data_IF_126573422101
#
_entry.id   IF_126573422101
#
_cell.length_a   1.000
_cell.length_b   1.000
_cell.length_c   1.000
_cell.angle_alpha   90.00
_cell.angle_beta   90.00
_cell.angle_gamma   90.00
#
_symmetry.space_group_name_H-M   'P 1'
#
loop_
_entity.id
_entity.type
_entity.pdbx_description
1 polymer ?
#
# COMPACT_ATOMS: atom_id res chain seq x y z
N UNK A 1 27.82 5.08 -5.18
CA UNK A 1 27.64 4.64 -4.21
C UNK A 1 25.50 4.84 -4.01
N UNK A 2 24.91 4.26 -3.86
CA UNK A 2 23.22 3.76 -4.63
C UNK A 2 22.82 4.29 -3.42
N UNK A 3 21.49 5.38 -3.54
CA UNK A 3 20.81 5.60 -2.72
C UNK A 3 20.18 4.60 -1.59
N UNK A 4 19.78 3.50 -2.02
CA UNK A 4 19.96 2.25 -0.95
C UNK A 4 21.29 2.41 0.10
N UNK A 5 22.12 3.00 0.09
CA UNK A 5 22.92 2.56 1.43
C UNK A 5 22.86 3.57 2.10
N UNK A 6 21.33 4.20 2.80
CA UNK A 6 21.21 4.74 3.43
C UNK A 6 19.45 4.99 3.84
N UNK A 7 19.16 3.91 3.53
CA UNK A 7 17.51 3.83 3.35
C UNK A 7 17.40 3.18 4.67
N UNK A 8 16.10 4.00 5.49
CA UNK A 8 15.78 3.93 7.16
C UNK A 8 14.63 3.49 7.16
N UNK A 9 14.39 1.96 7.05
CA UNK A 9 12.76 0.99 6.99
C UNK A 9 12.05 1.74 8.02
N UNK A 10 12.31 2.13 9.58
CA UNK A 10 11.95 2.38 10.30
C UNK A 10 10.66 4.03 9.79
N UNK A 11 11.80 4.35 9.39
CA UNK A 11 11.66 6.36 9.01
C UNK A 11 10.33 6.27 7.85
N UNK A 12 10.75 5.17 6.76
CA UNK A 12 9.89 4.60 5.76
C UNK A 12 8.62 4.34 6.31
N UNK A 13 8.60 3.76 7.29
CA UNK A 13 6.96 2.78 7.74
C UNK A 13 6.76 3.62 8.36
N UNK A 14 7.39 5.10 8.87
CA UNK A 14 6.72 5.85 9.34
C UNK A 14 5.93 6.64 8.62
N UNK A 15 6.64 7.31 7.64
CA UNK A 15 5.93 7.61 6.31
C UNK A 15 4.58 7.32 6.00
N UNK A 16 5.16 5.70 5.48
CA UNK A 16 3.89 5.06 5.06
C UNK A 16 2.31 5.19 6.09
N UNK A 17 2.61 4.80 6.91
CA UNK A 17 1.60 5.24 8.13
C UNK A 17 0.88 6.22 8.47
N UNK A 18 1.58 7.59 8.36
CA UNK A 18 1.30 9.18 8.12
C UNK A 18 0.30 9.48 6.98
N UNK A 19 0.83 8.55 5.65
CA UNK A 19 0.33 8.56 4.57
C UNK A 19 -1.18 8.02 4.25
N UNK A 20 -1.08 6.72 5.11
CA UNK A 20 -2.29 6.06 5.37
C UNK A 20 -3.07 6.65 6.42
N UNK A 21 -3.19 6.99 7.03
CA UNK A 21 -3.99 8.43 8.10
C UNK A 21 -4.54 9.33 6.99
N UNK A 22 -3.32 10.17 6.52
CA UNK A 22 -3.96 10.83 5.35
C UNK A 22 -4.82 10.86 4.44
N UNK A 23 -4.71 9.77 3.42
CA UNK A 23 -5.37 9.25 2.50
C UNK A 23 -6.70 9.01 3.19
N UNK A 24 -7.17 7.79 4.18
CA UNK A 24 -8.09 7.50 4.78
C UNK A 24 -8.48 8.75 5.35
N UNK A 25 -8.71 9.68 6.03
CA UNK A 25 -8.63 10.89 6.49
C UNK A 25 -9.55 12.09 5.28
N UNK A 26 -8.40 11.81 4.09
CA UNK A 26 -9.44 12.35 2.92
C UNK A 26 -10.83 11.97 2.16
N UNK A 27 -11.09 10.26 2.25
CA UNK A 27 -11.63 9.70 2.05
C UNK A 27 -13.00 9.88 2.55
N UNK A 28 -12.76 10.55 3.84
CA UNK A 28 -13.72 10.68 4.65
C UNK A 28 -14.11 11.71 4.76
N UNK A 29 -13.64 13.10 4.02
CA UNK A 29 -14.24 14.22 3.58
C UNK A 29 -14.93 14.21 2.05
N UNK A 30 -16.07 14.91 1.65
CA UNK A 30 -16.63 15.48 1.03
C UNK A 30 -15.71 15.80 0.02
N UNK A 31 -15.75 15.19 -1.64
CA UNK A 31 -15.06 15.05 -2.52
C UNK A 31 -15.22 16.52 -3.16
N UNK A 32 -16.14 17.47 -2.47
CA UNK A 32 -16.67 19.12 -3.09
C UNK A 32 -15.33 19.68 -2.54
N UNK A 33 -14.34 19.54 -1.12
CA UNK A 33 -14.12 19.80 -0.28
C UNK A 33 -11.75 20.05 -0.84
N UNK A 34 -11.86 18.70 -1.80
CA UNK A 34 -10.35 18.26 -1.94
C UNK A 34 -10.21 18.28 -3.56
N UNK A 35 -10.12 19.67 -4.39
CA UNK A 35 -9.33 19.67 -5.77
C UNK A 35 -8.40 19.89 -5.52
N UNK A 36 -7.18 20.01 -5.16
CA UNK A 36 -5.62 19.96 -4.90
C UNK A 36 -4.54 19.01 -4.77
N UNK A 37 -5.87 17.58 -3.87
CA UNK A 37 -5.04 16.11 -3.98
C UNK A 37 -5.46 15.08 -5.03
N UNK A 38 -6.58 15.97 -6.14
CA UNK A 38 -7.20 14.89 -6.68
C UNK A 38 -6.48 14.51 -7.82
N UNK A 39 -5.62 15.32 -8.82
CA UNK A 39 -5.03 14.65 -10.18
C UNK A 39 -3.75 13.83 -9.97
N UNK A 40 -2.82 14.34 -8.90
CA UNK A 40 -1.56 13.03 -8.52
C UNK A 40 -2.04 12.17 -7.84
N UNK A 41 -2.75 12.28 -6.96
CA UNK A 41 -3.67 11.35 -6.05
C UNK A 41 -4.47 10.49 -6.37
N UNK A 42 -5.06 10.16 -7.60
CA UNK A 42 -6.32 9.72 -8.62
C UNK A 42 -5.22 9.01 -9.09
N UNK A 43 -4.16 8.97 -10.32
CA UNK A 43 -3.13 8.16 -10.74
C UNK A 43 -2.44 7.27 -9.87
N UNK A 44 -1.75 7.67 -8.44
CA UNK A 44 -1.35 6.98 -7.75
C UNK A 44 -2.46 5.98 -6.97
N UNK A 45 -3.94 5.99 -6.53
CA UNK A 45 -4.56 5.57 -6.63
C UNK A 45 -5.16 4.37 -7.33
N UNK A 46 -5.12 4.60 -8.76
CA UNK A 46 -5.48 3.76 -9.79
C UNK A 46 -4.57 2.76 -9.96
N UNK A 47 -2.85 3.07 -10.27
CA UNK A 47 -1.67 2.22 -10.35
C UNK A 47 -1.56 1.37 -8.77
N UNK A 48 -2.15 1.87 -7.60
CA UNK A 48 -2.19 0.36 -6.38
C UNK A 48 -3.32 -0.07 -6.71
N UNK A 49 -4.73 0.35 -6.83
CA UNK A 49 -5.74 -0.45 -7.16
C UNK A 49 -5.07 -1.44 -8.28
N UNK A 50 -4.22 -1.18 -9.39
CA UNK A 50 -3.88 -2.44 -10.36
C UNK A 50 -2.73 -3.46 -10.06
N UNK A 51 -2.29 -2.49 -8.69
CA UNK A 51 -1.02 -3.75 -8.35
C UNK A 51 -1.45 -4.67 -7.35
N UNK A 52 -2.56 -4.83 -6.65
CA UNK A 52 -2.41 -5.74 -5.77
C UNK A 52 -3.48 -6.89 -6.56
N UNK A 53 -3.83 -6.18 -7.70
CA UNK A 53 -5.02 -7.27 -8.53
C UNK A 53 -4.01 -8.20 -9.39
N UNK A 54 -2.68 -7.92 -9.42
CA UNK A 54 -1.89 -8.66 -10.12
C UNK A 54 -1.50 -10.00 -9.26
N UNK A 55 -1.09 -11.07 -10.27
CA UNK A 55 -1.10 -12.21 -9.26
C UNK A 55 0.65 -12.51 -8.65
N UNK A 56 1.45 -11.67 -8.96
CA UNK A 56 2.71 -11.88 -8.57
C UNK A 56 2.96 -11.06 -7.06
N UNK A 57 2.68 -9.94 -7.50
CA UNK A 57 1.97 -8.78 -6.03
C UNK A 57 1.05 -10.22 -4.83
N UNK A 58 0.13 -10.59 -5.09
CA UNK A 58 -0.78 -11.28 -4.64
C UNK A 58 -0.17 -12.88 -3.91
N UNK A 59 0.74 -13.31 -4.83
CA UNK A 59 1.99 -13.77 -4.09
C UNK A 59 2.20 -13.93 -3.03
N UNK A 60 3.14 -12.44 -2.40
CA UNK A 60 3.77 -12.13 -1.39
C UNK A 60 2.61 -11.51 -0.67
N UNK A 61 1.56 -10.62 -0.80
CA UNK A 61 0.23 -10.41 0.12
C UNK A 61 -0.43 -10.98 1.02
N UNK A 62 -0.99 -12.01 -0.13
CA UNK A 62 -2.65 -13.00 0.28
C UNK A 62 -1.72 -13.97 1.17
N UNK A 63 -0.54 -14.62 2.54
CA UNK A 63 0.04 -15.59 3.16
C UNK A 63 -0.37 -14.48 4.54
N UNK A 64 -0.35 -13.25 4.22
CA UNK A 64 -0.09 -12.46 5.30
C UNK A 64 -1.49 -12.02 5.32
N UNK A 65 -2.26 -11.90 4.53
CA UNK A 65 -3.45 -11.43 4.59
C UNK A 65 -5.17 -12.28 5.47
N UNK A 66 -4.78 -13.61 4.86
CA UNK A 66 -5.85 -14.13 4.89
C UNK A 66 -6.30 -14.55 6.42
N UNK A 67 -5.34 -14.05 7.56
CA UNK A 67 -5.91 -13.87 9.01
C UNK A 67 -6.15 -12.37 9.57
N UNK A 68 -6.09 -11.86 8.65
CA UNK A 68 -6.28 -9.66 8.65
C UNK A 68 -8.08 -9.77 9.14
N UNK A 69 -8.03 -9.00 9.61
CA UNK A 69 -9.61 -8.00 9.14
C UNK A 69 -9.11 -6.97 8.02
N UNK A 70 -10.44 -6.40 7.71
CA UNK A 70 -10.03 -4.93 7.03
C UNK A 70 -9.72 -4.02 7.67
N UNK A 71 -9.02 -3.68 8.61
CA UNK A 71 -8.09 -3.26 9.01
C UNK A 71 -7.38 -2.37 8.53
N UNK A 72 -7.32 -0.76 8.03
CA UNK A 72 -6.23 -0.54 7.74
C UNK A 72 -4.54 -0.09 8.23
N UNK A 73 -4.81 -0.01 9.34
CA UNK A 73 -3.29 -0.17 10.21
C UNK A 73 -2.80 -1.59 10.70
N UNK A 74 -3.83 -2.34 10.60
CA UNK A 74 -3.50 -3.55 10.56
C UNK A 74 -3.18 -4.41 9.43
N UNK A 75 -3.64 -3.98 8.34
CA UNK A 75 -2.57 -4.40 7.08
C UNK A 75 -1.52 -3.75 6.87
N UNK A 76 -1.27 -2.57 7.35
CA UNK A 76 -0.06 -1.99 6.69
C UNK A 76 1.34 -2.60 7.81
N UNK A 77 0.46 -2.75 9.36
CA UNK A 77 2.12 -3.22 9.78
C UNK A 77 1.96 -4.37 9.51
N UNK A 78 1.31 -5.35 9.05
CA UNK A 78 1.68 -7.01 8.33
C UNK A 78 2.32 -6.62 6.63
N UNK A 79 2.03 -5.82 5.69
CA UNK A 79 2.21 -5.80 4.83
C UNK A 79 3.59 -5.10 4.41
N UNK A 80 3.55 -3.64 5.13
CA UNK A 80 4.23 -3.48 4.44
C UNK A 80 5.97 -3.32 4.87
N UNK A 81 6.31 -4.89 5.70
CA UNK A 81 8.00 -5.17 5.84
C UNK A 81 7.84 -6.05 4.64
N UNK A 82 6.76 -6.69 4.54
CA UNK A 82 7.10 -7.81 3.41
C UNK A 82 7.22 -6.92 2.12
N UNK A 83 6.26 -5.93 1.55
CA UNK A 83 6.56 -5.18 0.19
C UNK A 83 7.77 -4.06 -0.01
N UNK A 84 8.30 -4.12 1.62
CA UNK A 84 9.25 -3.47 1.61
C UNK A 84 10.77 -4.35 1.08
N UNK A 85 10.84 -5.28 2.09
CA UNK A 85 11.41 -6.60 1.39
C UNK A 85 11.72 -6.84 0.18
N UNK A 86 10.23 -7.20 -0.46
CA UNK A 86 10.31 -8.00 -2.16
C UNK A 86 11.17 -6.62 -2.65
N UNK A 87 10.90 -5.10 -2.76
CA UNK A 87 11.69 -3.94 -3.38
C UNK A 87 12.82 -4.19 -3.24
N UNK A 88 13.43 -4.57 -2.15
CA UNK A 88 14.74 -4.28 -1.55
C UNK A 88 15.74 -5.43 -1.91
N UNK A 89 14.34 -6.63 -2.42
CA UNK A 89 15.01 -8.02 -2.92
C UNK A 89 15.07 -7.81 -4.59
N UNK A 90 14.99 -6.86 -5.10
CA UNK A 90 14.40 -7.20 -6.34
C UNK A 90 13.47 -7.51 -6.81
N UNK A 91 12.49 -8.55 -6.04
CA UNK A 91 11.73 -9.10 -6.51
C UNK A 91 10.44 -8.30 -7.06
N UNK A 92 9.81 -6.85 -6.18
CA UNK A 92 9.16 -6.59 -6.71
C UNK A 92 9.83 -4.88 -7.46
N UNK A 93 9.38 -4.40 -8.27
CA UNK A 93 9.89 -3.21 -8.87
C UNK A 93 8.90 -2.08 -8.87
N UNK A 94 8.32 -1.71 -7.23
CA UNK A 94 7.48 -0.42 -7.35
C UNK A 94 8.46 0.27 -6.59
N UNK A 95 7.69 1.69 -7.18
CA UNK A 95 8.63 2.91 -6.54
C UNK A 95 8.46 2.82 -4.77
N UNK A 96 9.79 3.38 -4.34
CA UNK A 96 10.16 3.60 -2.57
C UNK A 96 9.18 4.79 -2.69
N UNK A 97 7.97 5.21 -2.71
CA UNK A 97 7.88 6.29 -2.29
C UNK A 97 6.67 6.05 -1.11
N UNK A 98 6.18 6.54 -0.31
CA UNK A 98 5.47 6.46 1.11
C UNK A 98 4.39 6.32 0.67
N UNK A 99 3.52 7.80 -0.29
CA UNK A 99 2.18 7.80 -0.65
C UNK A 99 1.76 6.59 -1.41
N UNK A 100 2.83 6.23 -2.30
CA UNK A 100 2.67 4.98 -3.03
C UNK A 100 1.76 3.93 -2.25
N UNK A 101 3.20 3.59 -1.40
CA UNK A 101 2.49 2.34 -0.48
C UNK A 101 1.28 2.54 0.37
N UNK A 102 0.84 3.43 0.97
CA UNK A 102 0.20 4.28 1.78
C UNK A 102 -1.15 3.75 0.70
N UNK A 103 -1.40 4.19 -0.78
CA UNK A 103 -2.68 3.59 -1.42
C UNK A 103 -2.75 2.41 -1.62
N UNK A 104 -1.52 1.59 -1.63
CA UNK A 104 -1.37 0.14 -1.83
C UNK A 104 -2.53 -0.28 -0.47
N UNK A 105 -2.02 0.37 0.90
CA UNK A 105 -2.46 -0.43 2.22
C UNK A 105 -3.83 -0.26 1.64
N UNK A 106 -4.54 1.47 1.36
CA UNK A 106 -6.06 1.64 1.50
C UNK A 106 -6.84 0.84 0.24
N UNK A 107 -5.87 0.41 -1.13
CA UNK A 107 -6.65 -0.30 -1.61
C UNK A 107 -6.92 -2.06 -1.27
N UNK A 108 -5.96 -2.31 -0.71
CA UNK A 108 -6.06 -3.91 0.00
C UNK A 108 -7.21 -3.35 1.00
N UNK A 109 -7.28 -2.66 2.27
CA UNK A 109 -8.75 -2.43 3.20
C UNK A 109 -9.65 -2.14 2.01
N UNK A 110 -9.95 -1.26 1.43
CA UNK A 110 -11.35 -1.06 0.27
C UNK A 110 -11.15 -2.65 -0.53
N UNK A 111 -10.63 -3.14 -1.14
CA UNK A 111 -10.82 -4.70 -1.79
C UNK A 111 -11.11 -5.62 -0.77
N UNK A 112 -11.02 -5.13 0.17
CA UNK A 112 -11.20 -6.35 1.59
C UNK A 112 -10.38 -7.83 1.51
N UNK A 113 -9.70 -8.02 2.07
CA UNK A 113 -8.53 -9.00 2.69
C UNK A 113 -9.16 -10.56 1.92
N UNK A 114 -10.25 -10.77 2.33
CA UNK A 114 -10.80 -11.87 1.90
C UNK A 114 -11.31 -12.21 0.42
N UNK A 115 -11.55 -11.00 -0.39
CA UNK A 115 -11.88 -10.72 -1.50
C UNK A 115 -11.14 -11.04 -2.73
N UNK A 116 -9.74 -10.54 -2.19
CA UNK A 116 -8.37 -9.80 -3.12
C UNK A 116 -7.74 -10.91 -2.68
N UNK A 117 -7.93 -12.01 -2.05
CA UNK A 117 -7.44 -13.41 -1.90
C UNK A 117 -7.94 -14.61 -1.96
N UNK A 118 -9.16 -14.26 -2.56
CA UNK A 118 -10.29 -15.52 -3.01
C UNK A 118 -9.71 -16.45 -3.76
N UNK A 119 -8.64 -16.08 -5.18
CA UNK A 119 -8.31 -17.15 -5.87
C UNK A 119 -7.13 -17.34 -5.40
N UNK A 120 -6.52 -16.87 -4.31
CA UNK A 120 -5.43 -17.39 -4.12
C UNK A 120 -4.79 -18.78 -3.87
N UNK A 121 -5.22 -19.84 -4.28
CA UNK A 121 -4.68 -20.86 -4.52
C UNK A 121 -3.47 -21.52 -5.23
#
# INVERSE_FOLDING_TARGET
MSELDNFNIDTFQQQVIKAVELISFSESLDKSQIRAFSSGSEKLQHEAEELVQRKDVRQYICPALQSLTNDTFEIANQILPILIGAVLAGTLMIPLDPMFFGWIIVAIAKAGTASLCADYQ
#
